data_IF_761473235931
#
_entry.id   IF_761473235931
#
_cell.length_a   1.000
_cell.length_b   1.000
_cell.length_c   1.000
_cell.angle_alpha   90.00
_cell.angle_beta   90.00
_cell.angle_gamma   90.00
#
_symmetry.space_group_name_H-M   'P 1'
#
loop_
_entity.id
_entity.type
_entity.pdbx_description
1 polymer ?
#
# COMPACT_ATOMS: atom_id res chain seq x y z
N UNK A 1 6.07 -14.62 -12.45
CA UNK A 1 6.54 -14.85 -11.51
C UNK A 1 5.98 -14.01 -9.98
N UNK A 2 6.67 -12.39 -10.59
CA UNK A 2 5.88 -11.57 -9.75
C UNK A 2 4.85 -11.60 -10.14
N UNK A 3 4.11 -11.29 -10.95
CA UNK A 3 3.24 -11.31 -11.67
C UNK A 3 1.97 -11.05 -10.65
N UNK A 4 1.82 -11.74 -9.61
CA UNK A 4 0.62 -11.79 -8.77
C UNK A 4 0.84 -10.64 -7.53
N UNK A 5 2.15 -10.39 -6.97
CA UNK A 5 2.61 -9.55 -6.37
C UNK A 5 2.37 -8.37 -6.95
N UNK A 6 3.32 -8.18 -8.08
CA UNK A 6 3.02 -6.88 -8.95
C UNK A 6 1.86 -5.81 -8.95
N UNK A 7 0.74 -7.16 -9.81
CA UNK A 7 -0.65 -6.81 -9.44
C UNK A 7 -1.52 -6.22 -8.24
N UNK A 8 -1.10 -7.23 -6.80
CA UNK A 8 -1.87 -6.33 -5.77
C UNK A 8 -1.09 -5.52 -4.98
N UNK A 9 0.36 -4.66 -5.44
CA UNK A 9 0.70 -3.49 -5.52
C UNK A 9 0.35 -2.42 -5.98
N UNK A 10 0.14 -2.89 -7.57
CA UNK A 10 -0.49 -1.96 -8.49
C UNK A 10 -1.53 -1.91 -8.15
N UNK A 11 -2.59 -2.47 -7.60
CA UNK A 11 -3.86 -1.97 -7.24
C UNK A 11 -4.01 -0.98 -6.08
N UNK A 12 -2.96 -1.26 -5.10
CA UNK A 12 -3.10 -0.55 -4.17
C UNK A 12 -3.02 1.24 -4.88
N UNK A 13 -1.20 1.12 -5.49
CA UNK A 13 -1.34 2.30 -6.11
C UNK A 13 -2.64 2.85 -6.63
N UNK A 14 -3.51 1.97 -7.41
CA UNK A 14 -4.28 2.77 -8.49
C UNK A 14 -5.36 3.36 -7.41
N UNK A 15 -5.73 2.52 -6.36
CA UNK A 15 -7.00 3.09 -5.36
C UNK A 15 -6.52 3.81 -4.70
N UNK A 16 -5.36 4.20 -3.85
CA UNK A 16 -4.22 5.52 -3.60
C UNK A 16 -4.69 6.75 -4.68
N UNK A 17 -4.59 6.68 -5.78
CA UNK A 17 -4.40 7.69 -6.78
C UNK A 17 -6.02 7.83 -6.90
N UNK A 18 -6.71 6.88 -7.35
CA UNK A 18 -8.44 7.35 -7.63
C UNK A 18 -9.25 7.58 -6.52
N UNK A 19 -8.35 7.38 -5.07
CA UNK A 19 -8.97 7.51 -3.55
C UNK A 19 -10.14 6.72 -3.58
N UNK A 20 -10.24 5.65 -3.76
CA UNK A 20 -10.58 4.49 -4.08
C UNK A 20 -10.96 3.03 -3.30
N UNK A 21 -11.39 3.79 -1.77
CA UNK A 21 -11.18 2.80 -0.71
C UNK A 21 -11.45 1.04 -0.79
N UNK A 22 -12.42 1.32 -1.43
CA UNK A 22 -12.72 -0.38 -1.77
C UNK A 22 -11.55 -1.18 -2.97
N UNK A 23 -11.11 -0.56 -3.64
CA UNK A 23 -9.75 -1.09 -4.19
C UNK A 23 -8.70 -1.29 -3.34
N UNK A 24 -8.45 0.01 -2.67
CA UNK A 24 -7.82 -0.06 -1.70
C UNK A 24 -7.49 -1.36 -0.32
N UNK A 25 -8.61 -1.15 0.36
CA UNK A 25 -9.44 -2.52 1.16
C UNK A 25 -9.33 -3.72 0.33
N UNK A 26 -9.32 -4.12 -0.91
CA UNK A 26 -9.26 -5.22 -1.41
C UNK A 26 -7.94 -5.54 -1.91
N UNK A 27 -6.90 -4.86 -1.75
CA UNK A 27 -5.60 -5.18 -1.92
C UNK A 27 -5.24 -5.88 -0.51
N UNK A 28 -5.62 -5.27 0.37
CA UNK A 28 -4.93 -5.66 1.41
C UNK A 28 -5.82 -7.10 2.47
N UNK A 29 -5.00 -7.85 2.82
CA UNK A 29 -5.94 -8.86 3.95
C UNK A 29 -6.68 -8.33 4.82
N UNK A 30 -7.88 -8.75 5.03
CA UNK A 30 -8.70 -8.55 6.22
C UNK A 30 -7.85 -8.16 7.42
N UNK A 31 -6.81 -9.03 7.66
CA UNK A 31 -6.43 -8.77 9.27
C UNK A 31 -4.69 -7.66 9.03
N UNK A 32 -4.86 -7.47 7.70
CA UNK A 32 -3.63 -6.25 7.39
C UNK A 32 -3.18 -5.30 8.46
N UNK A 33 -2.05 -4.36 9.10
CA UNK A 33 -1.49 -4.08 9.37
C UNK A 33 -0.86 -2.86 9.50
N UNK A 34 -0.50 -1.94 9.99
CA UNK A 34 0.39 -0.84 9.28
C UNK A 34 1.14 -0.15 10.40
N UNK A 35 2.20 0.19 10.11
CA UNK A 35 2.90 1.35 11.32
C UNK A 35 3.93 1.76 10.45
N UNK A 36 4.11 3.10 11.03
CA UNK A 36 4.96 4.25 10.26
C UNK A 36 5.14 5.63 10.91
N UNK A 37 5.95 6.48 10.04
CA UNK A 37 6.21 7.69 10.35
C UNK A 37 5.78 8.56 9.36
N UNK A 38 4.85 9.96 10.43
CA UNK A 38 3.94 10.69 9.32
C UNK A 38 5.14 12.03 9.51
N UNK A 39 6.55 12.28 9.44
CA UNK A 39 7.30 13.52 10.04
C UNK A 39 8.09 12.75 11.20
N UNK A 40 7.43 13.27 12.17
CA UNK A 40 8.18 12.72 13.73
C UNK A 40 6.82 11.90 14.32
N UNK A 41 5.77 12.06 13.38
CA UNK A 41 4.36 11.20 14.34
C UNK A 41 4.56 9.78 14.15
N UNK A 42 4.86 8.80 15.02
CA UNK A 42 4.32 7.24 14.88
C UNK A 42 3.34 7.33 14.82
N UNK A 43 2.66 6.29 13.66
CA UNK A 43 0.99 6.25 13.80
C UNK A 43 1.23 4.68 13.27
N UNK A 44 0.02 4.30 13.59
CA UNK A 44 -0.67 2.76 13.58
C UNK A 44 -2.16 2.59 13.34
N UNK A 45 -2.03 1.63 12.41
CA UNK A 45 -3.79 1.53 11.87
C UNK A 45 -3.48 0.25 11.20
N UNK A 46 -5.41 -0.19 11.11
CA UNK A 46 -5.50 -1.71 10.44
C UNK A 46 -5.31 -0.82 9.07
N UNK A 47 -5.03 -2.18 7.69
CA UNK A 47 -5.40 -1.52 6.60
C UNK A 47 -7.05 -1.14 6.22
N UNK A 48 -8.04 -1.57 6.52
CA UNK A 48 -8.99 -1.76 6.47
C UNK A 48 -9.58 0.33 7.35
N UNK A 49 -9.09 0.58 8.22
CA UNK A 49 -8.88 2.31 8.76
C UNK A 49 -8.00 2.73 7.70
N UNK A 50 -7.25 1.97 7.03
CA UNK A 50 -6.48 3.19 6.16
C UNK A 50 -7.51 3.19 5.02
N UNK A 51 -8.17 2.48 4.55
CA UNK A 51 -8.53 2.36 3.60
C UNK A 51 -9.94 2.94 3.28
N UNK A 52 -10.69 3.14 5.00
CA UNK A 52 -11.83 3.92 5.11
C UNK A 52 -11.67 5.09 5.20
N UNK A 53 -10.91 5.42 6.49
CA UNK A 53 -10.43 7.06 7.03
C UNK A 53 -9.55 7.70 6.41
N UNK A 54 -8.33 7.21 5.62
CA UNK A 54 -7.85 7.70 5.31
C UNK A 54 -7.78 8.08 3.33
N UNK A 55 -7.84 7.09 2.74
CA UNK A 55 -8.44 7.06 1.41
C UNK A 55 -9.94 7.43 1.02
N UNK A 56 -10.71 6.57 1.64
CA UNK A 56 -11.90 7.29 1.71
C UNK A 56 -12.44 8.42 1.67
N UNK A 57 -11.54 9.19 2.70
CA UNK A 57 -11.71 10.62 2.59
C UNK A 57 -10.62 11.55 1.69
N UNK A 58 -10.06 11.07 1.31
CA UNK A 58 -8.98 12.00 0.56
C UNK A 58 -9.85 12.36 -1.05
N UNK A 59 -9.36 12.83 -1.80
CA UNK A 59 -9.74 13.25 -3.39
C UNK A 59 -8.88 12.74 -4.00
N UNK A 60 -9.50 12.69 -5.36
CA UNK A 60 -8.39 12.05 -6.31
C UNK A 60 -7.08 12.66 -6.76
N UNK A 61 -5.84 11.83 -6.55
CA UNK A 61 -4.64 12.77 -6.94
C UNK A 61 -5.00 13.00 -8.52
N UNK A 62 -4.10 14.39 -8.40
CA UNK A 62 -3.81 15.15 -9.36
C UNK A 62 -2.74 14.43 -10.40
N UNK A 63 -1.73 14.72 -10.97
CA UNK A 63 -0.36 14.42 -11.80
C UNK A 63 0.82 14.47 -10.90
N UNK A 64 0.52 15.12 -9.57
CA UNK A 64 1.91 15.01 -8.74
C UNK A 64 2.11 13.90 -7.86
N UNK A 65 1.12 12.65 -8.08
CA UNK A 65 1.29 11.61 -7.49
C UNK A 65 1.98 10.66 -8.29
N UNK A 66 2.83 10.13 -7.90
CA UNK A 66 3.95 9.22 -8.99
C UNK A 66 4.33 8.19 -7.85
N UNK A 67 4.38 6.97 -8.39
CA UNK A 67 4.88 5.80 -7.78
C UNK A 67 5.32 5.28 -8.32
N UNK A 68 6.45 4.02 -7.62
CA UNK A 68 7.67 3.37 -8.17
C UNK A 68 7.45 2.10 -7.21
N UNK A 69 7.84 0.82 -8.00
CA UNK A 69 8.17 -0.25 -7.50
C UNK A 69 9.29 -0.85 -7.40
N UNK A 70 10.25 -0.42 -6.47
CA UNK A 70 12.04 -0.55 -6.66
C UNK A 70 12.06 -1.87 -6.46
N UNK A 71 11.46 -2.86 -5.60
CA UNK A 71 12.12 -3.95 -5.47
C UNK A 71 10.49 -4.54 -5.04
N UNK A 72 11.09 -6.22 -5.89
CA UNK A 72 9.71 -7.40 -5.21
C UNK A 72 10.69 -8.49 -4.83
N UNK A 73 10.60 -9.38 -3.90
CA UNK A 73 11.26 -10.38 -3.53
C UNK A 73 9.82 -11.57 -2.89
N UNK A 74 9.91 -12.46 -4.20
CA UNK A 74 9.08 -13.94 -3.28
C UNK A 74 9.78 -15.19 -3.13
N UNK A 75 9.41 -15.38 -2.25
CA UNK A 75 9.46 -16.84 -1.54
C UNK A 75 8.47 -17.95 -1.30
N UNK A 76 8.29 -18.49 -2.00
CA UNK A 76 6.74 -19.37 -1.77
C UNK A 76 5.98 -18.41 -1.78
N UNK A 77 5.12 -18.67 -0.71
CA UNK A 77 3.72 -18.20 -0.71
C UNK A 77 3.80 -16.90 0.01
N UNK A 78 5.12 -15.95 0.21
CA UNK A 78 5.51 -14.88 0.61
C UNK A 78 5.75 -13.97 0.11
N UNK A 79 5.90 -12.95 -0.11
CA UNK A 79 6.66 -11.80 -0.83
C UNK A 79 6.87 -10.48 -0.16
N UNK A 80 7.75 -9.70 -0.28
CA UNK A 80 8.02 -8.42 0.24
C UNK A 80 8.21 -7.23 -1.41
N UNK A 81 7.54 -6.29 -1.28
CA UNK A 81 8.16 -5.18 -1.98
C UNK A 81 8.01 -3.61 -1.38
N UNK A 82 8.76 -3.00 -2.05
CA UNK A 82 9.17 -1.58 -1.61
C UNK A 82 8.61 -0.74 -2.97
N UNK A 83 8.02 0.09 -2.35
CA UNK A 83 7.13 1.03 -2.92
C UNK A 83 7.85 2.51 -2.39
N UNK A 84 7.69 3.38 -3.26
CA UNK A 84 7.88 4.84 -3.02
C UNK A 84 7.04 5.60 -3.74
N UNK A 85 6.15 5.99 -3.00
CA UNK A 85 5.35 7.20 -3.22
C UNK A 85 5.75 8.76 -3.40
N UNK A 86 5.48 9.37 -4.49
CA UNK A 86 5.75 10.86 -4.82
C UNK A 86 3.87 11.93 -4.27
N UNK A 87 3.76 13.09 -3.42
CA UNK A 87 3.04 13.69 -3.31
C UNK A 87 1.60 12.70 -3.68
N UNK A 88 1.79 12.06 -2.81
CA UNK A 88 0.69 11.21 -1.89
C UNK A 88 0.02 12.25 -0.79
N UNK A 89 -0.85 12.43 -0.80
CA UNK A 89 -1.50 13.65 0.58
C UNK A 89 -0.44 14.47 0.59
N UNK A 90 0.03 15.00 -0.15
CA UNK A 90 0.80 16.31 0.05
C UNK A 90 2.08 15.86 0.72
N UNK A 91 2.54 14.54 0.25
CA UNK A 91 3.61 13.96 1.07
C UNK A 91 4.48 13.09 0.66
N UNK A 92 5.70 12.57 0.28
CA UNK A 92 6.34 11.65 -0.24
C UNK A 92 6.27 10.48 0.62
N UNK A 93 6.87 9.07 0.56
CA UNK A 93 7.01 8.62 1.15
C UNK A 93 7.70 6.85 0.66
N UNK A 94 8.04 6.28 1.87
CA UNK A 94 8.58 5.25 1.13
C UNK A 94 7.89 3.85 2.50
N UNK A 95 7.40 2.25 1.56
CA UNK A 95 6.71 1.60 1.80
C UNK A 95 7.36 0.35 1.63
N UNK A 96 7.43 -0.58 2.78
CA UNK A 96 7.62 -1.81 2.63
C UNK A 96 6.79 -2.47 3.18
N UNK A 97 6.52 -3.33 2.06
CA UNK A 97 4.87 -4.06 2.00
C UNK A 97 5.42 -5.36 2.37
N UNK A 98 4.84 -6.51 2.99
CA UNK A 98 4.68 -7.52 3.39
C UNK A 98 3.44 -8.37 2.45
N UNK A 99 3.58 -9.25 1.90
CA UNK A 99 2.24 -10.07 1.10
C UNK A 99 2.34 -11.61 1.05
N UNK A 100 1.30 -11.91 1.48
CA UNK A 100 0.93 -13.50 1.38
C UNK A 100 -0.02 -14.03 0.16
N UNK A 101 0.22 -15.36 -0.04
CA UNK A 101 -0.69 -15.92 -1.17
C UNK A 101 -1.80 -16.47 -0.48
N UNK A 102 -2.82 -16.46 -0.45
CA UNK A 102 -4.16 -17.36 0.03
C UNK A 102 -5.15 -17.55 -0.86
N UNK A 103 -5.55 -18.87 -0.90
CA UNK A 103 -6.61 -19.05 -1.85
C UNK A 103 -6.50 -18.30 -3.21
N UNK A 104 -5.12 -18.67 -4.03
CA UNK A 104 -4.98 -18.13 -5.25
C UNK A 104 -4.59 -17.00 -5.45
N UNK A 105 -4.33 -15.78 -4.29
CA UNK A 105 -4.51 -14.63 -4.22
C UNK A 105 -3.54 -14.05 -3.85
N UNK A 106 -2.61 -13.08 -3.92
CA UNK A 106 -1.85 -12.35 -3.35
C UNK A 106 -2.82 -11.13 -3.00
N UNK A 107 -2.30 -10.54 -1.19
CA UNK A 107 -3.04 -9.96 -0.54
C UNK A 107 -1.78 -9.22 0.23
N UNK A 108 -2.01 -7.90 0.91
CA UNK A 108 -0.93 -7.02 1.49
C UNK A 108 -1.11 -7.21 2.74
N UNK A 109 -0.37 -7.82 3.69
CA UNK A 109 -0.66 -7.77 5.32
C UNK A 109 -0.02 -6.80 6.36
N UNK A 110 0.98 -6.38 5.58
CA UNK A 110 1.70 -5.33 6.45
C UNK A 110 2.58 -4.27 5.92
N UNK A 111 2.12 -3.39 6.06
CA UNK A 111 2.79 -1.86 5.49
C UNK A 111 3.57 -1.33 6.98
N UNK A 112 5.02 -0.96 6.33
CA UNK A 112 5.73 0.27 6.90
C UNK A 112 6.18 1.17 6.40
N UNK A 113 5.77 2.06 7.10
CA UNK A 113 6.32 3.22 6.23
C UNK A 113 6.27 4.62 7.13
N UNK A 114 7.51 5.03 5.97
CA UNK A 114 8.03 6.64 6.14
C UNK A 114 7.74 8.09 5.39
N UNK A 115 7.62 9.06 5.77
CA UNK A 115 7.75 9.83 4.82
C UNK A 115 9.25 10.42 5.21
N UNK A 116 9.39 10.78 3.74
CA UNK A 116 11.10 11.31 2.89
C UNK A 116 11.26 12.52 3.34
#
# INVERSE_FOLDING_TARGET
MHTGVKTAVQQYIDGCAAADSRRVADAFDAGAVMWGYLGDEYVTMTGAEFATQVVGTATPAGPEYRSEIQRIEVTGKVASAVLVEEGFLGSNFRNELGLVERDGRWRIVSKVFTTL
#
